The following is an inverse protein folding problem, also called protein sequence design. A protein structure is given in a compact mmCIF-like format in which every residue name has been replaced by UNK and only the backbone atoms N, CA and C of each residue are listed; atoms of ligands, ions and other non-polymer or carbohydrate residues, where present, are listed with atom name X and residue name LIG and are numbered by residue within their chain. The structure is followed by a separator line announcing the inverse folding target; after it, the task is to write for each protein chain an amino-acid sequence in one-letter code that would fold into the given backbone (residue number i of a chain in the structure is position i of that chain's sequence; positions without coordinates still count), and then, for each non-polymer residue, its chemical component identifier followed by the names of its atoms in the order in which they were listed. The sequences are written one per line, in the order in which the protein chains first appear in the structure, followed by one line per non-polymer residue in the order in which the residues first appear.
data_IF_414964045435
#
_entry.id   IF_414964045435
#
_cell.length_a   1.000
_cell.length_b   1.000
_cell.length_c   1.000
_cell.angle_alpha   90.00
_cell.angle_beta   90.00
_cell.angle_gamma   90.00
#
_symmetry.space_group_name_H-M   'P 1'
#
loop_
_entity.id
_entity.type
_entity.pdbx_description
1 polymer ?
#
# COMPACT_ATOMS: atom_id res chain seq x y z
N UNK A 1 -12.73 18.19 16.57
CA UNK A 1 -12.36 16.85 16.76
C UNK A 1 -11.37 16.42 16.29
N UNK A 2 -10.15 17.16 15.88
CA UNK A 2 -9.54 16.30 14.33
C UNK A 2 -8.10 16.66 14.88
N UNK A 3 -7.60 17.19 16.06
CA UNK A 3 -6.16 17.17 16.14
C UNK A 3 -5.54 16.20 16.98
N UNK A 4 -6.64 14.75 18.03
CA UNK A 4 -5.73 14.16 18.91
C UNK A 4 -5.54 12.94 18.38
N UNK A 5 -6.28 12.54 16.89
CA UNK A 5 -5.70 11.46 16.35
C UNK A 5 -4.71 11.27 15.64
N UNK A 6 -4.38 12.40 14.86
CA UNK A 6 -2.68 12.47 14.16
C UNK A 6 -1.54 12.32 15.14
N UNK A 7 -2.07 12.65 16.72
CA UNK A 7 -1.13 11.93 17.85
C UNK A 7 -0.42 10.73 18.02
N UNK A 8 -1.52 9.90 17.82
CA UNK A 8 -2.09 8.44 17.76
C UNK A 8 -1.61 7.61 16.44
N UNK A 9 -1.44 8.49 15.30
CA UNK A 9 -0.88 7.67 14.27
C UNK A 9 0.12 7.08 14.40
N UNK A 10 0.20 5.74 14.32
CA UNK A 10 1.59 4.53 14.51
C UNK A 10 3.38 5.32 13.73
N UNK A 11 4.09 5.05 14.25
CA UNK A 11 5.67 5.89 13.70
C UNK A 11 5.95 5.25 12.86
N UNK A 12 6.29 6.02 11.33
CA UNK A 12 6.46 5.25 10.25
C UNK A 12 7.13 3.93 10.11
N UNK A 13 7.86 3.96 11.35
CA UNK A 13 9.05 2.49 11.61
C UNK A 13 7.71 1.32 11.69
N UNK A 14 6.33 1.69 11.84
CA UNK A 14 5.44 0.22 12.45
C UNK A 14 4.49 0.11 11.52
N UNK A 15 4.68 1.07 10.26
CA UNK A 15 4.12 0.99 9.51
C UNK A 15 4.54 -0.44 8.29
N UNK A 16 4.01 -0.96 8.01
CA UNK A 16 4.21 -2.23 7.07
C UNK A 16 5.39 -1.99 5.67
N UNK A 17 5.91 -2.40 5.73
CA UNK A 17 7.26 -2.44 4.52
C UNK A 17 7.08 -3.35 3.43
N UNK A 18 7.00 -2.70 2.22
CA UNK A 18 7.19 -3.83 1.51
C UNK A 18 8.08 -3.71 -0.06
N UNK A 19 9.06 -5.09 -0.03
CA UNK A 19 9.80 -4.91 -0.61
C UNK A 19 9.97 -5.57 -1.96
N UNK A 20 8.47 -6.07 -2.63
CA UNK A 20 8.37 -6.76 -3.58
C UNK A 20 9.14 -8.23 -3.70
N UNK A 21 8.64 -8.74 -2.50
CA UNK A 21 9.33 -10.39 -2.95
C UNK A 21 8.07 -10.87 -1.73
N UNK A 22 7.61 -12.30 -2.10
CA UNK A 22 6.63 -13.48 -1.78
C UNK A 22 5.81 -12.93 -2.13
N UNK A 23 5.02 -14.34 -2.32
CA UNK A 23 3.10 -14.38 -2.75
C UNK A 23 2.31 -13.62 -2.20
N UNK A 24 2.64 -12.96 -0.80
CA UNK A 24 1.27 -12.63 0.23
C UNK A 24 1.92 -11.24 0.72
N UNK A 25 3.02 -11.20 0.62
CA UNK A 25 3.77 -9.51 0.62
C UNK A 25 2.98 -8.41 0.37
N UNK A 26 2.07 -8.16 -0.62
CA UNK A 26 1.34 -7.17 -1.53
C UNK A 26 0.25 -7.24 -0.41
N UNK A 27 -0.69 -8.37 -0.36
CA UNK A 27 -2.08 -8.01 0.33
C UNK A 27 -1.49 -7.59 1.69
N UNK A 28 -0.53 -8.53 2.39
CA UNK A 28 -0.61 -8.36 3.87
C UNK A 28 0.17 -6.00 3.92
N UNK A 29 0.59 -6.03 2.88
CA UNK A 29 0.89 -4.51 2.69
C UNK A 29 -0.25 -3.59 2.79
N UNK A 30 -1.12 -4.36 1.94
CA UNK A 30 -2.03 -3.42 1.36
C UNK A 30 -2.88 -3.54 2.69
N UNK A 31 -3.53 -4.72 3.35
CA UNK A 31 -4.48 -5.07 4.54
C UNK A 31 -4.22 -3.87 5.40
N UNK A 32 -2.67 -4.06 5.94
CA UNK A 32 -1.80 -3.05 6.75
C UNK A 32 -2.07 -1.46 6.70
N UNK A 33 -1.75 -1.06 5.30
CA UNK A 33 -2.07 0.46 4.96
C UNK A 33 -3.76 0.76 5.12
N UNK A 34 -4.23 -0.27 4.41
CA UNK A 34 -6.03 0.08 4.66
C UNK A 34 -6.75 0.16 6.28
N UNK A 35 -6.73 -0.87 7.14
CA UNK A 35 -6.57 -0.82 8.27
C UNK A 35 -5.95 0.60 9.09
N UNK A 36 -4.78 1.29 8.62
CA UNK A 36 -4.19 2.71 9.43
C UNK A 36 -4.87 3.68 8.68
N UNK A 37 -5.49 3.55 7.31
CA UNK A 37 -5.96 4.74 7.04
C UNK A 37 -7.79 4.62 7.56
N UNK A 38 -8.07 3.42 7.72
CA UNK A 38 -9.26 3.54 7.94
C UNK A 38 -9.39 4.07 9.94
N UNK A 39 -8.73 3.60 10.38
CA UNK A 39 -8.54 3.58 11.96
C UNK A 39 -8.50 4.99 12.39
N UNK A 40 -7.10 5.52 11.48
CA UNK A 40 -6.96 7.33 11.53
C UNK A 40 -7.30 8.06 10.77
N UNK A 41 -8.28 8.14 9.70
CA UNK A 41 -9.25 8.55 8.95
C UNK A 41 -8.13 9.22 8.11
N UNK A 42 -6.91 8.63 7.81
CA UNK A 42 -6.45 9.33 7.21
C UNK A 42 -6.26 9.86 5.37
N UNK A 43 -6.22 11.39 5.04
CA UNK A 43 -5.99 11.43 4.14
C UNK A 43 -5.30 10.69 2.91
N UNK A 44 -5.85 10.18 1.67
CA UNK A 44 -4.75 9.78 0.42
C UNK A 44 -3.44 9.94 0.49
N UNK A 45 -3.31 11.77 0.35
CA UNK A 45 -1.96 12.33 0.35
C UNK A 45 -1.11 11.99 1.48
N UNK A 46 -1.42 11.90 2.77
CA UNK A 46 -0.56 11.59 3.39
C UNK A 46 -0.27 9.94 3.56
N UNK A 47 -1.18 8.81 3.25
CA UNK A 47 -0.83 7.55 3.38
C UNK A 47 -0.27 7.26 1.92
N UNK A 48 -0.18 7.82 0.95
CA UNK A 48 0.67 8.31 -0.43
C UNK A 48 1.91 8.78 -0.54
N UNK A 49 2.44 10.14 0.53
CA UNK A 49 3.49 10.59 0.80
C UNK A 49 4.58 9.50 1.72
N UNK A 50 4.21 8.70 2.28
CA UNK A 50 5.11 8.01 3.46
C UNK A 50 5.61 6.95 2.35
N UNK A 51 4.96 6.73 1.23
CA UNK A 51 5.47 4.97 0.44
C UNK A 51 6.76 5.20 -0.01
N UNK A 52 7.46 6.40 -0.40
CA UNK A 52 8.63 6.35 -0.13
C UNK A 52 9.52 5.86 0.67
N UNK A 53 9.11 5.85 1.94
CA UNK A 53 10.03 4.88 3.04
C UNK A 53 9.27 3.54 3.04
N UNK A 54 8.11 3.03 2.70
CA UNK A 54 7.56 1.86 2.89
C UNK A 54 8.01 0.77 2.20
N UNK A 55 7.78 1.24 0.79
CA UNK A 55 8.34 0.86 -0.47
C UNK A 55 10.37 0.56 -0.11
N UNK A 56 10.83 -0.94 -0.64
CA UNK A 56 12.18 -0.68 -0.57
C UNK A 56 12.25 -1.69 -1.45
N UNK A 57 13.60 -2.07 -1.55
CA UNK A 57 14.56 -2.70 -2.92
C UNK A 57 13.99 -2.61 -4.44
N UNK A 58 12.79 -3.59 -4.57
CA UNK A 58 12.73 -3.63 -5.83
C UNK A 58 11.40 -2.90 -6.30
N UNK A 59 10.37 -2.82 -5.31
CA UNK A 59 9.23 -2.03 -5.17
C UNK A 59 9.59 -0.55 -4.88
N UNK A 60 10.73 -0.42 -4.15
CA UNK A 60 10.89 1.33 -4.25
C UNK A 60 11.23 1.57 -5.61
N UNK A 61 11.88 1.15 -6.33
CA UNK A 61 12.19 1.48 -7.61
C UNK A 61 11.08 1.43 -8.95
N UNK A 62 10.09 0.38 -8.25
CA UNK A 62 9.07 0.63 -9.18
C UNK A 62 8.08 1.66 -8.76
N UNK A 63 8.09 1.96 -7.45
CA UNK A 63 7.04 3.03 -7.14
C UNK A 63 7.37 4.31 -7.89
N UNK A 64 9.23 4.56 -7.50
CA UNK A 64 9.58 5.92 -8.28
C UNK A 64 9.03 5.99 -9.49
N UNK A 65 9.43 4.98 -10.52
CA UNK A 65 9.18 5.77 -12.06
C UNK A 65 7.80 5.54 -12.25
N UNK A 66 6.78 5.11 -11.57
CA UNK A 66 5.31 5.05 -11.21
C UNK A 66 4.32 6.66 -10.74
N UNK A 67 5.54 6.69 -9.96
CA UNK A 67 5.13 7.86 -9.30
C UNK A 67 5.28 9.56 -10.43
N UNK A 68 6.51 8.91 -10.93
CA UNK A 68 7.24 10.25 -11.74
C UNK A 68 6.71 9.63 -13.19
N UNK A 69 5.56 9.04 -13.62
CA UNK A 69 4.63 8.97 -14.52
C UNK A 69 3.26 9.45 -14.61
N UNK A 70 3.12 9.12 -13.41
CA UNK A 70 1.74 9.78 -13.24
C UNK A 70 1.31 10.33 -12.35
N UNK A 71 2.00 10.78 -11.04
CA UNK A 71 2.08 12.01 -10.54
C UNK A 71 1.43 11.60 -9.33
N UNK A 72 0.58 12.30 -8.90
CA UNK A 72 -0.11 12.25 -7.21
C UNK A 72 -1.08 11.18 -7.83
N UNK A 73 -1.60 10.29 -7.25
CA UNK A 73 -2.49 9.54 -7.50
C UNK A 73 -3.20 8.51 -5.83
N UNK A 74 -4.57 8.58 -6.04
CA UNK A 74 -5.49 8.23 -4.68
C UNK A 74 -4.37 6.54 -4.14
N UNK A 75 -4.57 6.28 -3.19
CA UNK A 75 -4.45 4.85 -2.62
C UNK A 75 -5.37 4.07 -3.22
N UNK A 76 -6.81 3.82 -3.90
CA UNK A 76 -7.48 3.31 -4.17
C UNK A 76 -6.43 2.41 -5.65
N UNK A 77 -6.09 3.63 -6.60
CA UNK A 77 -5.41 3.52 -7.93
C UNK A 77 -3.72 2.89 -7.13
N UNK A 78 -3.47 3.29 -6.33
CA UNK A 78 -2.04 2.56 -6.01
C UNK A 78 -2.58 1.04 -5.73
N UNK A 79 -3.39 0.53 -5.21
CA UNK A 79 -3.99 -0.72 -4.95
C UNK A 79 -4.33 -1.06 -6.01
N UNK A 80 -4.74 -1.18 -7.03
CA UNK A 80 -4.38 -1.93 -8.20
C UNK A 80 -3.51 -1.68 -8.96
N UNK A 81 -2.50 -0.72 -8.81
CA UNK A 81 -1.08 -1.06 -9.47
C UNK A 81 -0.06 -2.27 -8.68
N UNK A 82 -0.29 -1.81 -7.40
CA UNK A 82 0.26 -3.25 -6.64
C UNK A 82 0.13 -4.76 -6.94
N UNK A 83 -1.64 -4.51 -6.79
CA UNK A 83 -2.11 -6.25 -7.26
C UNK A 83 -1.99 -6.75 -9.09
N UNK A 84 -1.86 -5.25 -9.62
CA UNK A 84 -1.34 -5.74 -11.34
C UNK A 84 -0.07 -6.36 -11.60
N UNK A 85 0.88 -5.32 -10.39
CA UNK A 85 2.27 -5.61 -10.44
C UNK A 85 2.76 -7.01 -10.40
N UNK A 86 2.33 -7.60 -8.51
CA UNK A 86 2.72 -8.64 -7.99
C UNK A 86 2.01 -9.98 -7.82
N UNK A 87 0.44 -9.93 -7.98
CA UNK A 87 -0.40 -10.70 -7.79
C UNK A 87 0.15 -11.58 -9.54
N UNK A 88 0.47 -12.97 -9.02
CA UNK A 88 0.53 -14.27 -10.11
C UNK A 88 -0.60 -14.60 -10.66
N UNK A 89 -0.90 -15.67 -11.79
CA UNK A 89 -2.38 -15.89 -11.61
C UNK A 89 -2.62 -16.95 -11.41
N UNK A 90 -1.88 -18.00 -10.02
CA UNK A 90 -2.24 -18.40 -9.33
C UNK A 90 -3.57 -17.96 -8.27
N UNK A 91 -2.57 -16.60 -7.98
CA UNK A 91 -3.30 -15.83 -6.40
C UNK A 91 -4.54 -14.95 -7.33
N UNK A 92 -4.50 -14.81 -8.12
CA UNK A 92 -5.59 -14.43 -8.93
C UNK A 92 -6.69 -15.35 -9.00
N UNK A 93 -6.18 -16.84 -9.52
CA UNK A 93 -7.29 -17.93 -9.53
C UNK A 93 -7.67 -17.61 -8.22
N UNK A 94 -6.73 -18.21 -7.07
CA UNK A 94 -6.92 -18.61 -5.63
C UNK A 94 -8.50 -17.31 -5.33
N UNK A 95 -7.71 -15.83 -5.53
CA UNK A 95 -8.99 -15.62 -5.08
C UNK A 95 -10.11 -15.19 -5.81
N UNK A 96 -10.12 -14.93 -7.19
CA UNK A 96 -11.86 -15.82 -7.29
C UNK A 96 -12.43 -16.99 -7.24
N UNK A 97 -11.72 -17.66 -6.53
CA UNK A 97 -12.09 -19.21 -6.36
C UNK A 97 -12.49 -19.06 -4.76
N UNK A 98 -11.99 -18.40 -3.92
CA UNK A 98 -12.32 -17.83 -2.64
C UNK A 98 -13.35 -16.98 -2.43
N UNK A 99 -13.77 -16.25 -3.35
CA UNK A 99 -14.73 -15.48 -3.53
C UNK A 99 -16.07 -15.63 -4.49
N UNK A 100 -16.30 -16.97 -5.06
CA UNK A 100 -17.65 -17.69 -5.18
C UNK A 100 -18.28 -18.63 -4.58
#
# INVERSE_FOLDING_TARGET
MGQALLKEVPKLKEWPHFSGKGEYDHMEFIRGIDIIEEYFELPDRLVTAIFNTLFTKSAHRWYIKLRQAHGHQSWTWWKHQIINKWANDAWRFKVKTAFL
#
